data_IF_464197593429
#
_entry.id   IF_464197593429
#
_cell.length_a   1.000
_cell.length_b   1.000
_cell.length_c   1.000
_cell.angle_alpha   90.00
_cell.angle_beta   90.00
_cell.angle_gamma   90.00
#
_symmetry.space_group_name_H-M   'P 1'
#
loop_
_entity.id
_entity.type
_entity.pdbx_description
1 polymer ?
#
# COMPACT_ATOMS: atom_id res chain seq x y z
N UNK A 1 11.88 -96.45 6.71
CA UNK A 1 10.51 -97.06 6.37
C UNK A 1 9.80 -96.35 6.56
N UNK A 2 9.28 -96.53 5.18
CA UNK A 2 7.87 -96.01 4.57
C UNK A 2 7.40 -94.13 5.08
N UNK A 3 6.80 -93.56 4.15
CA UNK A 3 6.59 -93.44 2.25
C UNK A 3 5.50 -92.29 2.48
N UNK A 4 5.47 -91.92 1.36
CA UNK A 4 4.55 -91.25 0.64
C UNK A 4 4.72 -89.75 0.42
N UNK A 5 5.02 -89.70 -0.86
CA UNK A 5 4.62 -88.13 -1.96
C UNK A 5 2.86 -87.95 -1.90
N UNK A 6 2.60 -86.72 -1.71
CA UNK A 6 1.35 -86.46 -1.95
C UNK A 6 1.50 -84.74 -3.52
N UNK A 7 1.01 -84.63 -4.26
CA UNK A 7 1.06 -83.86 -4.99
C UNK A 7 0.68 -82.79 -5.59
N UNK A 8 1.46 -81.60 -6.18
CA UNK A 8 1.00 -80.27 -6.90
C UNK A 8 -0.64 -80.05 -6.15
N UNK A 9 -0.75 -79.07 -6.02
CA UNK A 9 -1.79 -77.53 -6.75
C UNK A 9 -1.41 -76.08 -6.73
N UNK A 10 -1.36 -75.58 -7.81
CA UNK A 10 -0.68 -74.33 -8.19
C UNK A 10 -2.23 -73.59 -7.74
N UNK A 11 -2.12 -72.69 -6.92
CA UNK A 11 -3.09 -71.30 -7.36
C UNK A 11 -2.58 -70.15 -6.68
N UNK A 12 -2.43 -68.93 -7.55
CA UNK A 12 -1.70 -67.15 -7.24
C UNK A 12 -3.21 -66.54 -7.14
N UNK A 13 -2.75 -65.43 -6.07
CA UNK A 13 -3.34 -64.48 -5.59
C UNK A 13 -2.40 -63.86 -5.24
N UNK A 14 -2.20 -62.55 -6.03
CA UNK A 14 -1.47 -61.34 -4.89
C UNK A 14 -2.59 -60.56 -4.20
N UNK A 15 -1.79 -60.38 -3.02
CA UNK A 15 -2.16 -59.32 -1.77
C UNK A 15 -1.20 -58.87 -1.16
N UNK A 16 -1.71 -57.14 -1.96
CA UNK A 16 -0.53 -55.99 -1.48
C UNK A 16 -0.40 -55.54 -0.09
N UNK A 17 0.63 -55.47 0.44
CA UNK A 17 0.85 -54.85 1.97
C UNK A 17 -0.57 -53.24 1.42
N UNK A 18 -0.89 -53.53 2.27
CA UNK A 18 -1.65 -51.78 2.55
C UNK A 18 -0.59 -51.34 4.08
N UNK A 19 0.25 -50.14 3.39
CA UNK A 19 0.63 -49.57 4.61
C UNK A 19 -0.35 -48.09 4.48
N UNK A 20 -0.68 -48.29 5.86
CA UNK A 20 -2.09 -47.48 6.26
C UNK A 20 -0.95 -46.03 6.55
N UNK A 21 -0.91 -45.12 5.30
CA UNK A 21 -0.19 -43.84 5.24
C UNK A 21 -1.31 -43.21 6.11
N UNK A 22 -1.15 -42.82 7.98
CA UNK A 22 -1.64 -41.45 8.44
C UNK A 22 -1.48 -40.53 7.76
N UNK A 23 -2.11 -39.54 7.04
CA UNK A 23 -2.52 -38.49 6.65
C UNK A 23 -2.73 -37.96 8.20
N UNK A 24 -1.50 -36.85 8.38
CA UNK A 24 -2.03 -36.03 9.06
C UNK A 24 -2.64 -34.96 8.56
N UNK A 25 -3.92 -34.38 9.40
CA UNK A 25 -4.26 -33.62 9.00
C UNK A 25 -4.29 -32.37 9.39
N UNK A 26 -3.37 -31.57 8.75
CA UNK A 26 -3.14 -30.59 8.92
C UNK A 26 -4.24 -29.32 9.60
N UNK A 27 -4.56 -29.14 10.71
CA UNK A 27 -5.67 -28.50 11.83
C UNK A 27 -5.39 -26.59 11.42
N UNK A 28 -5.27 -26.25 10.35
CA UNK A 28 -5.56 -24.65 10.33
C UNK A 28 -6.05 -24.09 10.51
N UNK A 29 -6.02 -24.27 12.14
CA UNK A 29 -6.38 -23.16 13.21
C UNK A 29 -6.04 -21.54 13.50
N UNK A 30 -5.58 -21.04 12.02
CA UNK A 30 -5.30 -19.72 12.12
C UNK A 30 -6.46 -18.81 12.44
N UNK A 31 -6.52 -18.25 13.45
CA UNK A 31 -7.77 -17.26 13.68
C UNK A 31 -7.30 -16.17 12.17
N UNK A 32 -8.55 -16.18 12.00
CA UNK A 32 -8.94 -14.50 10.40
C UNK A 32 -8.21 -13.32 11.39
N UNK A 33 -7.41 -12.78 10.81
CA UNK A 33 -6.81 -11.56 10.99
C UNK A 33 -8.20 -10.39 10.66
N UNK A 34 -8.38 -9.59 11.46
CA UNK A 34 -9.68 -8.71 11.22
C UNK A 34 -9.17 -8.10 10.27
N UNK A 35 -10.46 -7.92 9.14
CA UNK A 35 -10.49 -7.07 8.07
C UNK A 35 -9.74 -5.62 8.24
N UNK A 36 -8.86 -5.24 7.52
CA UNK A 36 -8.44 -3.96 7.88
C UNK A 36 -9.81 -3.22 7.89
N UNK A 37 -9.43 -1.91 8.14
CA UNK A 37 -10.84 -0.76 8.08
C UNK A 37 -9.71 0.37 8.70
N UNK A 38 -9.62 1.29 7.94
CA UNK A 38 -9.50 2.79 7.95
C UNK A 38 -9.82 3.56 9.07
N UNK A 39 -8.99 4.37 9.78
CA UNK A 39 -9.09 5.14 11.05
C UNK A 39 -9.80 6.28 10.72
N UNK A 40 -10.80 6.87 11.52
CA UNK A 40 -11.35 8.06 11.30
C UNK A 40 -10.43 9.14 10.66
N UNK A 41 -10.92 9.94 9.68
CA UNK A 41 -9.95 10.71 9.20
C UNK A 41 -10.19 12.11 9.78
N UNK A 42 -9.27 13.06 10.03
CA UNK A 42 -9.17 14.23 10.58
C UNK A 42 -9.95 15.07 9.65
N UNK A 43 -10.08 16.07 10.18
CA UNK A 43 -10.68 17.27 8.98
C UNK A 43 -9.10 18.10 8.36
N UNK A 44 -9.56 18.22 7.03
CA UNK A 44 -8.16 18.75 6.64
C UNK A 44 -7.41 19.90 7.18
N UNK A 45 -6.56 19.64 7.15
CA UNK A 45 -5.40 21.07 8.25
C UNK A 45 -5.62 22.34 7.10
N UNK A 46 -4.86 23.25 8.56
CA UNK A 46 -4.34 24.20 7.27
C UNK A 46 -3.15 23.68 7.21
N UNK A 47 -2.62 24.57 6.08
CA UNK A 47 -1.13 24.38 5.48
C UNK A 47 -0.96 25.67 5.18
N UNK A 48 0.90 25.58 5.03
CA UNK A 48 1.30 26.96 4.87
C UNK A 48 2.48 26.40 3.59
N UNK A 49 2.11 27.69 2.63
CA UNK A 49 2.57 27.82 1.08
C UNK A 49 4.15 28.06 1.25
N UNK A 50 4.42 29.07 2.35
CA UNK A 50 5.92 29.20 2.71
C UNK A 50 7.33 28.04 3.26
N UNK A 51 6.24 26.91 3.37
CA UNK A 51 6.89 25.56 3.85
C UNK A 51 7.04 24.47 3.25
N UNK A 52 6.29 24.86 1.65
CA UNK A 52 6.41 23.53 1.15
C UNK A 52 7.53 22.62 1.06
N UNK A 53 7.83 21.71 1.21
CA UNK A 53 8.61 20.62 0.43
C UNK A 53 8.43 19.78 -1.19
N UNK A 54 9.51 19.97 -2.26
CA UNK A 54 8.93 19.86 -3.52
C UNK A 54 8.63 18.40 -3.54
N UNK A 55 7.73 17.97 -4.21
CA UNK A 55 7.39 16.98 -4.91
C UNK A 55 7.68 16.67 -6.57
N UNK A 56 8.69 15.87 -6.88
CA UNK A 56 8.67 16.09 -8.33
C UNK A 56 7.83 15.07 -9.44
N UNK A 57 6.93 15.82 -10.27
CA UNK A 57 5.82 15.11 -10.66
C UNK A 57 6.29 14.83 -12.30
N UNK A 58 6.70 16.07 -12.76
CA UNK A 58 6.90 16.01 -14.03
C UNK A 58 7.78 17.28 -14.33
N UNK A 59 9.43 16.54 -14.73
CA UNK A 59 10.45 17.53 -14.82
C UNK A 59 10.01 18.95 -16.14
N UNK A 60 9.01 18.39 -16.65
CA UNK A 60 8.87 19.06 -17.62
C UNK A 60 7.48 19.92 -17.79
N UNK A 61 6.99 19.95 -16.73
CA UNK A 61 5.83 20.06 -16.26
C UNK A 61 5.12 21.81 -16.03
N UNK A 62 3.96 22.25 -16.34
CA UNK A 62 3.63 23.36 -15.92
C UNK A 62 3.24 23.68 -14.52
N UNK A 63 3.33 22.85 -14.18
CA UNK A 63 2.67 22.65 -12.38
C UNK A 63 3.85 22.40 -11.04
N UNK A 64 3.79 22.81 -10.46
CA UNK A 64 5.17 22.28 -9.16
C UNK A 64 4.02 21.93 -8.30
N UNK A 65 4.47 21.00 -7.62
CA UNK A 65 3.64 20.65 -6.41
C UNK A 65 4.89 20.42 -5.06
N UNK A 66 4.11 20.49 -4.01
CA UNK A 66 5.03 20.60 -3.14
C UNK A 66 3.89 19.76 -1.57
N UNK A 67 4.42 19.52 -0.55
CA UNK A 67 3.59 19.22 0.64
C UNK A 67 3.85 19.76 2.01
N UNK A 68 3.53 20.51 2.50
CA UNK A 68 3.46 21.43 3.75
C UNK A 68 3.97 20.13 5.09
N UNK A 69 5.45 19.72 5.27
CA UNK A 69 5.51 19.04 6.58
C UNK A 69 4.70 19.01 8.02
N UNK A 70 4.00 19.78 7.83
CA UNK A 70 3.16 20.37 9.29
C UNK A 70 1.17 19.47 8.93
N UNK A 71 1.55 19.02 8.14
CA UNK A 71 -0.04 18.17 7.35
C UNK A 71 0.75 17.07 7.72
N UNK A 72 1.48 16.11 7.82
CA UNK A 72 1.77 14.76 7.65
C UNK A 72 1.64 14.22 9.41
N UNK A 73 0.27 13.79 8.47
CA UNK A 73 0.37 12.31 9.77
C UNK A 73 0.25 10.59 9.02
N UNK A 74 1.07 9.99 10.20
CA UNK A 74 0.50 8.13 10.02
C UNK A 74 -0.10 8.08 10.63
N UNK A 75 -0.92 7.36 10.32
CA UNK A 75 -2.13 6.73 10.82
C UNK A 75 -1.76 4.95 11.39
N UNK A 76 -2.59 4.76 12.50
CA UNK A 76 -2.32 3.69 12.82
C UNK A 76 -2.99 2.40 11.94
N UNK A 77 -3.51 3.06 11.26
CA UNK A 77 -4.12 2.32 9.86
C UNK A 77 -3.06 2.11 9.23
N UNK A 78 -1.85 2.56 9.15
CA UNK A 78 -0.69 2.55 8.27
C UNK A 78 -1.03 3.27 6.84
N UNK A 79 -1.96 4.05 7.23
CA UNK A 79 -2.24 5.64 5.88
C UNK A 79 -1.52 6.65 6.72
N UNK A 80 -0.72 7.27 5.04
CA UNK A 80 0.08 8.15 5.10
C UNK A 80 -0.62 9.87 4.75
N UNK A 81 -1.25 10.57 5.64
CA UNK A 81 -2.51 11.93 5.32
C UNK A 81 -1.31 12.88 5.05
N UNK A 82 -1.39 13.51 4.06
CA UNK A 82 -1.06 14.60 3.86
C UNK A 82 -1.99 15.63 3.17
N UNK A 83 -1.48 17.14 3.17
CA UNK A 83 -2.08 18.16 2.21
C UNK A 83 -0.60 17.73 0.88
N UNK A 84 -1.50 17.92 -0.03
CA UNK A 84 -0.44 18.37 -1.56
C UNK A 84 -0.90 19.41 -2.02
N UNK A 85 -0.13 20.63 -2.32
CA UNK A 85 -0.45 21.64 -2.99
C UNK A 85 0.08 21.48 -4.08
N UNK A 86 -0.88 21.94 -5.31
CA UNK A 86 0.01 21.98 -6.50
C UNK A 86 -0.43 23.81 -7.17
N UNK A 87 1.01 24.20 -7.84
CA UNK A 87 0.75 25.49 -8.33
C UNK A 87 1.34 26.06 -9.72
N UNK A 88 0.52 27.01 -10.32
CA UNK A 88 1.17 27.55 -11.48
C UNK A 88 1.88 28.73 -11.55
N UNK A 89 2.68 28.62 -12.74
CA UNK A 89 3.66 29.93 -13.04
C UNK A 89 2.80 31.10 -12.83
N UNK A 90 1.61 31.32 -13.53
CA UNK A 90 0.36 32.10 -13.60
C UNK A 90 -0.07 32.36 -12.16
N UNK A 91 -0.10 31.60 -11.01
CA UNK A 91 0.12 32.13 -9.84
C UNK A 91 -1.60 31.54 -9.11
N UNK A 92 -2.43 30.29 -10.45
CA UNK A 92 -3.26 29.92 -9.85
C UNK A 92 -2.56 28.20 -9.13
N UNK A 93 -3.60 28.17 -7.75
CA UNK A 93 -3.16 27.30 -7.30
C UNK A 93 -4.17 26.02 -6.78
N UNK A 94 -4.23 25.00 -5.99
CA UNK A 94 -4.94 24.31 -5.93
C UNK A 94 -4.53 23.10 -4.54
N UNK A 95 -5.15 22.92 -4.10
CA UNK A 95 -4.42 21.82 -2.37
C UNK A 95 -5.48 20.64 -2.68
N UNK A 96 -4.99 19.65 -2.25
CA UNK A 96 -5.99 18.61 -2.33
C UNK A 96 -5.25 17.26 -0.76
N UNK A 97 -6.67 17.07 -0.15
CA UNK A 97 -6.20 16.58 1.61
C UNK A 97 -6.06 15.13 0.78
N UNK A 98 -5.46 14.16 1.29
CA UNK A 98 -5.00 12.98 0.56
C UNK A 98 -4.25 11.85 1.70
N UNK A 99 -4.49 10.66 1.37
CA UNK A 99 -4.06 9.46 2.16
C UNK A 99 -3.68 8.34 1.18
N UNK A 100 -2.00 8.02 1.06
CA UNK A 100 -2.07 6.84 0.87
C UNK A 100 -1.26 5.69 1.68
N UNK A 101 -1.59 4.79 1.26
CA UNK A 101 -1.53 3.37 2.08
C UNK A 101 -0.68 2.23 1.24
N UNK A 102 0.57 2.44 1.36
CA UNK A 102 1.73 1.97 1.13
C UNK A 102 1.72 0.22 1.02
N UNK A 103 1.53 -0.60 1.78
CA UNK A 103 0.82 -1.80 1.53
C UNK A 103 0.23 -2.78 0.42
N UNK A 104 -1.12 -1.59 0.07
CA UNK A 104 -1.82 -1.99 -1.14
C UNK A 104 -1.58 -0.98 -2.26
N UNK A 105 -0.54 0.00 -2.29
CA UNK A 105 -0.37 0.68 -3.42
C UNK A 105 -1.54 1.76 -3.69
N UNK A 106 -2.14 2.28 -2.48
CA UNK A 106 -3.87 2.70 -3.24
C UNK A 106 -3.13 4.54 -2.75
N UNK A 107 -4.07 5.15 -3.04
CA UNK A 107 -4.25 6.58 -2.85
C UNK A 107 -5.74 7.17 -2.44
N UNK A 108 -6.14 7.68 -1.55
CA UNK A 108 -7.49 8.32 -1.66
C UNK A 108 -7.33 9.72 -1.49
N UNK A 109 -8.31 10.24 -2.00
CA UNK A 109 -8.46 12.04 -1.73
C UNK A 109 -9.73 12.36 -0.95
N UNK A 110 -9.33 12.89 0.32
CA UNK A 110 -10.28 13.16 1.25
C UNK A 110 -11.40 14.51 0.86
N UNK A 111 -10.42 15.74 1.01
CA UNK A 111 -10.56 16.66 0.52
C UNK A 111 -10.11 17.94 -0.69
N UNK A 112 -10.38 18.81 -1.33
CA UNK A 112 -9.63 19.86 -2.32
C UNK A 112 -10.47 21.31 -1.99
N UNK A 113 -8.87 22.00 -1.77
CA UNK A 113 -8.98 23.44 -1.09
C UNK A 113 -8.69 24.12 -2.78
N UNK A 114 -9.87 25.02 -2.68
CA UNK A 114 -9.81 25.94 -4.18
C UNK A 114 -10.65 27.14 -3.37
N UNK A 115 -10.34 28.25 -4.26
CA UNK A 115 -11.04 29.48 -3.59
C UNK A 115 -11.53 29.85 -2.44
N UNK A 116 -10.29 29.61 -1.65
CA UNK A 116 -9.91 29.68 0.01
C UNK A 116 -10.53 28.71 0.81
N UNK A 117 -11.01 27.44 0.25
CA UNK A 117 -11.88 26.92 1.47
C UNK A 117 -11.97 25.30 1.00
N UNK A 118 -11.94 24.62 2.03
CA UNK A 118 -11.93 23.12 1.90
C UNK A 118 -13.51 22.81 1.01
N UNK A 119 -13.12 22.08 0.35
CA UNK A 119 -14.36 21.16 -0.03
C UNK A 119 -14.09 19.69 0.33
N UNK A 120 -14.79 18.77 0.73
CA UNK A 120 -15.14 17.61 1.14
C UNK A 120 -15.47 16.43 0.08
N UNK A 121 -14.67 15.43 -0.46
CA UNK A 121 -15.00 14.34 -1.59
C UNK A 121 -16.14 13.76 -0.49
N UNK A 122 -17.54 14.01 -1.51
CA UNK A 122 -18.76 13.06 -0.43
C UNK A 122 -18.37 11.45 -0.70
N UNK A 123 -18.14 10.68 -1.56
CA UNK A 123 -17.57 9.31 -1.51
C UNK A 123 -16.11 9.23 -1.79
N UNK A 124 -15.11 9.79 -0.69
CA UNK A 124 -14.15 8.84 -0.92
C UNK A 124 -13.50 7.39 -1.15
N UNK A 125 -12.77 7.05 -2.21
CA UNK A 125 -12.63 5.97 -2.86
C UNK A 125 -10.94 5.85 -2.93
N UNK A 126 -10.26 4.33 -2.48
CA UNK A 126 -9.51 4.03 -2.82
C UNK A 126 -8.91 4.07 -4.28
N UNK A 127 -8.00 4.69 -4.56
CA UNK A 127 -7.33 3.86 -6.09
C UNK A 127 -6.11 3.48 -6.41
N UNK A 128 -5.43 2.92 -6.91
CA UNK A 128 -4.57 2.64 -7.28
C UNK A 128 -3.46 3.87 -7.64
N UNK A 129 -2.43 3.56 -7.47
CA UNK A 129 -1.68 4.45 -7.76
C UNK A 129 -1.03 4.69 -8.99
N UNK A 130 -0.92 3.30 -9.82
CA UNK A 130 -0.48 2.95 -11.65
C UNK A 130 -1.56 3.55 -12.56
N UNK A 131 -2.60 3.41 -12.08
CA UNK A 131 -3.65 3.02 -13.19
C UNK A 131 -4.28 5.20 -13.56
N UNK A 132 -3.54 5.60 -13.53
CA UNK A 132 -4.04 7.03 -13.57
C UNK A 132 -2.78 7.91 -14.51
N UNK A 133 -3.08 7.78 -15.83
CA UNK A 133 -2.25 8.75 -16.23
C UNK A 133 -2.44 10.25 -16.16
N UNK A 134 -3.45 10.82 -15.89
CA UNK A 134 -3.55 12.09 -15.13
C UNK A 134 -3.02 12.42 -14.12
N UNK A 135 -3.35 11.77 -13.27
CA UNK A 135 -2.96 11.91 -11.74
C UNK A 135 -1.96 11.19 -11.12
N UNK A 136 -0.75 11.82 -11.67
CA UNK A 136 0.61 10.96 -11.19
C UNK A 136 1.52 11.65 -9.57
N UNK A 137 0.68 12.53 -9.33
CA UNK A 137 1.37 12.79 -8.23
C UNK A 137 1.04 12.21 -6.68
N UNK A 138 0.59 11.61 -6.77
CA UNK A 138 0.48 10.72 -5.45
C UNK A 138 1.42 9.49 -5.45
N UNK A 139 1.46 9.14 -6.91
CA UNK A 139 2.80 8.11 -6.90
C UNK A 139 4.45 8.41 -6.91
N UNK A 140 4.01 9.82 -7.23
CA UNK A 140 5.21 11.13 -7.35
C UNK A 140 5.61 11.09 -5.43
N UNK A 141 5.25 10.99 -4.82
CA UNK A 141 5.31 11.36 -3.14
C UNK A 141 5.58 9.62 -2.62
N UNK A 142 4.93 9.35 -3.29
CA UNK A 142 5.07 7.55 -2.67
C UNK A 142 6.36 7.15 -2.69
N UNK A 143 6.91 7.36 -3.99
CA UNK A 143 8.45 7.09 -4.58
C UNK A 143 8.91 8.04 -3.87
N UNK A 144 9.14 9.62 -3.30
CA UNK A 144 10.34 10.33 -3.42
C UNK A 144 10.03 10.18 -1.10
N UNK A 145 9.17 9.92 -1.24
CA UNK A 145 9.56 9.59 0.52
C UNK A 145 7.73 9.16 1.38
N UNK A 146 7.10 9.41 0.43
CA UNK A 146 5.39 8.91 1.52
C UNK A 146 5.39 7.67 1.80
N UNK A 147 6.44 6.57 1.15
CA UNK A 147 6.35 5.08 1.01
C UNK A 147 8.04 4.92 1.67
N UNK A 148 8.17 3.52 2.51
CA UNK A 148 9.09 2.69 2.40
C UNK A 148 9.01 1.49 2.15
N UNK A 149 9.18 1.37 0.92
CA UNK A 149 8.94 0.08 0.49
C UNK A 149 7.56 -0.15 0.15
N UNK A 150 6.99 -1.34 1.07
CA UNK A 150 5.20 -1.48 0.95
C UNK A 150 4.91 -1.22 2.25
N UNK A 151 5.34 -0.02 2.85
CA UNK A 151 5.18 0.07 4.69
C UNK A 151 4.89 1.80 4.70
N UNK A 152 4.57 2.37 4.89
CA UNK A 152 4.42 3.46 5.65
C UNK A 152 6.30 4.05 6.34
N UNK A 153 6.40 5.16 6.38
CA UNK A 153 8.04 5.16 6.97
C UNK A 153 7.76 5.49 8.31
N UNK A 154 9.06 5.27 9.16
CA UNK A 154 9.04 5.17 10.87
C UNK A 154 8.59 6.59 11.13
N UNK A 155 8.48 8.01 10.45
CA UNK A 155 8.24 8.85 11.00
C UNK A 155 7.69 9.94 9.89
N UNK A 156 6.93 11.05 10.44
CA UNK A 156 6.59 12.09 9.61
C UNK A 156 8.40 13.07 9.37
N UNK A 157 9.06 12.55 10.21
CA UNK A 157 10.64 13.45 9.59
C UNK A 157 11.20 12.74 8.75
N UNK A 158 10.86 11.35 8.78
CA UNK A 158 12.03 10.68 7.35
C UNK A 158 10.72 10.71 6.15
N UNK A 159 9.85 11.29 6.17
CA UNK A 159 9.29 11.21 5.06
C UNK A 159 9.78 12.91 4.40
N UNK A 160 10.34 13.94 5.50
CA UNK A 160 10.67 14.91 5.03
C UNK A 160 11.95 15.11 4.42
N UNK A 161 12.88 14.08 5.36
CA UNK A 161 14.30 14.24 5.20
C UNK A 161 14.18 13.21 3.68
N UNK A 162 13.55 12.42 3.54
CA UNK A 162 13.57 11.82 2.23
C UNK A 162 13.18 12.93 0.76
N UNK A 163 12.05 13.47 1.15
CA UNK A 163 11.92 14.34 -0.32
C UNK A 163 12.75 15.65 -0.46
N UNK A 164 13.39 15.98 0.69
CA UNK A 164 14.46 16.79 0.61
C UNK A 164 16.08 16.28 -0.25
N UNK A 165 16.40 15.24 0.11
CA UNK A 165 17.16 14.23 -0.75
C UNK A 165 16.90 12.79 -1.05
N UNK A 166 15.94 12.96 -2.29
CA UNK A 166 15.34 12.02 -2.54
C UNK A 166 16.60 10.99 -3.46
N UNK A 167 16.90 9.76 -2.96
CA UNK A 167 17.66 9.17 -2.94
C UNK A 167 17.15 8.00 -4.45
N UNK A 168 17.90 6.84 -4.36
CA UNK A 168 17.43 5.90 -5.19
C UNK A 168 16.06 5.22 -5.01
N UNK A 169 15.39 5.36 -6.14
CA UNK A 169 13.98 4.66 -5.85
C UNK A 169 13.60 3.99 -4.23
N UNK A 170 12.53 4.85 -3.14
CA UNK A 170 12.34 3.93 -2.28
C UNK A 170 11.29 3.39 -1.99
N UNK A 171 10.41 3.34 -3.51
CA UNK A 171 8.75 2.42 -3.77
C UNK A 171 9.00 1.80 -4.70
N UNK A 172 8.44 0.32 -4.61
CA UNK A 172 9.43 -0.10 -6.10
C UNK A 172 8.30 0.36 -6.86
N UNK A 173 8.29 -0.36 -8.58
CA UNK A 173 7.91 -0.18 -9.53
C UNK A 173 6.46 -0.86 -9.84
#
# INVERSE_FOLDING_TARGET
MFLRSGRLSAWLAVGILGAASALAQQNNNVPDEPAWVENDVPAPPAFDLGKLVDVTVDAQGGLRYGIDPSTLQIGKDGVVRYVMVARSSSGAMTAMYEGVRCSTGEYKLYARYNVDKWTAVGTPEWKSLWESTRIKHPLAFARQGGCDSRAAPSSTREIVRRLKSPGETVYPS
#
